data_IF_027175192853
#
_entry.id   IF_027175192853
#
_cell.length_a   1.000
_cell.length_b   1.000
_cell.length_c   1.000
_cell.angle_alpha   90.00
_cell.angle_beta   90.00
_cell.angle_gamma   90.00
#
_symmetry.space_group_name_H-M   'P 1'
#
loop_
_entity.id
_entity.type
_entity.pdbx_description
1 polymer ?
#
# COMPACT_ATOMS: atom_id res chain seq x y z
N UNK A 1 4.21 8.14 -23.40
CA UNK A 1 3.64 8.37 -23.36
C UNK A 1 2.92 7.67 -23.06
N UNK A 2 2.78 7.45 -23.02
CA UNK A 2 2.04 7.49 -22.85
C UNK A 2 1.32 6.92 -22.13
N UNK A 3 1.45 6.85 -22.34
CA UNK A 3 0.74 6.46 -21.95
C UNK A 3 0.21 6.60 -21.86
N UNK A 4 -0.15 5.87 -22.17
CA UNK A 4 -0.90 5.46 -21.77
C UNK A 4 -1.23 4.32 -21.95
N UNK A 5 -0.92 4.08 -21.38
CA UNK A 5 -1.81 3.94 -21.56
C UNK A 5 -2.17 2.77 -21.28
N UNK A 6 -1.95 2.36 -21.23
CA UNK A 6 -2.18 1.99 -20.43
C UNK A 6 -2.87 1.55 -20.55
N UNK A 7 -2.82 1.10 -20.35
CA UNK A 7 -3.73 1.42 -19.73
C UNK A 7 -5.00 0.42 -19.72
N UNK A 8 -4.48 -0.35 -19.92
CA UNK A 8 -5.63 -1.27 -19.66
C UNK A 8 -5.51 -1.52 -18.53
N UNK A 9 -4.37 -2.61 -17.91
CA UNK A 9 -4.22 -2.55 -17.23
C UNK A 9 -3.83 -2.09 -15.97
N UNK A 10 -3.74 -0.90 -16.09
CA UNK A 10 -3.17 0.27 -15.92
C UNK A 10 -4.49 0.84 -14.43
N UNK A 11 -6.02 0.15 -14.97
CA UNK A 11 -7.40 0.50 -14.77
C UNK A 11 -7.20 0.04 -13.01
N UNK A 12 -6.50 -1.21 -12.95
CA UNK A 12 -6.74 -1.74 -11.60
C UNK A 12 -5.83 -1.23 -10.50
N UNK A 13 -4.89 -0.81 -10.79
CA UNK A 13 -4.14 -0.31 -9.58
C UNK A 13 -3.53 0.65 -10.30
N UNK A 14 -2.74 1.93 -9.95
CA UNK A 14 -2.05 3.19 -10.31
C UNK A 14 -0.27 3.20 -9.83
N UNK A 15 -0.09 1.79 -10.05
CA UNK A 15 1.49 1.79 -9.95
C UNK A 15 2.30 0.79 -10.72
N UNK A 16 3.76 1.47 -10.81
CA UNK A 16 4.14 0.68 -11.80
C UNK A 16 5.10 -0.40 -10.83
N UNK A 17 5.08 -1.28 -11.50
CA UNK A 17 6.10 -2.60 -11.02
C UNK A 17 7.27 -2.03 -10.39
N UNK A 18 8.07 -1.10 -10.35
CA UNK A 18 9.23 -0.31 -9.56
C UNK A 18 8.80 -0.28 -8.46
N UNK A 19 7.35 0.66 -8.70
CA UNK A 19 7.33 0.88 -7.47
C UNK A 19 6.42 0.16 -6.48
N UNK A 20 5.86 -0.83 -7.09
CA UNK A 20 5.81 -2.16 -6.42
C UNK A 20 7.06 -2.73 -6.20
N UNK A 21 7.80 -2.59 -6.31
CA UNK A 21 8.78 -3.62 -5.67
C UNK A 21 9.84 -2.77 -4.72
N UNK A 22 9.51 -1.45 -4.53
CA UNK A 22 10.33 -0.67 -3.61
C UNK A 22 9.08 -0.66 -2.39
N UNK A 23 7.96 -0.62 -2.53
CA UNK A 23 6.93 -0.79 -1.65
C UNK A 23 7.41 -1.84 -0.90
N UNK A 24 7.39 -3.40 -1.29
CA UNK A 24 7.42 -4.48 -1.00
C UNK A 24 8.75 -4.49 0.15
N UNK A 25 9.99 -3.87 -0.71
CA UNK A 25 11.28 -4.42 0.21
C UNK A 25 11.08 -3.13 1.29
N UNK A 26 10.17 -2.28 0.98
CA UNK A 26 10.37 -1.07 2.48
C UNK A 26 9.51 -1.81 3.32
N UNK A 27 8.36 -1.90 3.02
CA UNK A 27 7.62 -3.30 4.19
C UNK A 27 8.03 -3.85 4.86
N UNK A 28 8.92 -4.59 3.99
CA UNK A 28 9.70 -6.05 4.64
C UNK A 28 11.12 -5.56 5.55
N UNK A 29 11.77 -4.97 4.97
CA UNK A 29 12.52 -3.54 6.18
C UNK A 29 12.14 -3.63 7.30
N UNK A 30 11.00 -2.53 7.08
CA UNK A 30 10.38 -1.93 8.42
C UNK A 30 9.70 -2.51 9.21
N UNK A 31 8.73 -4.16 8.44
CA UNK A 31 8.08 -4.51 9.75
C UNK A 31 7.90 -5.73 9.76
N UNK A 32 9.32 -6.69 9.13
CA UNK A 32 9.49 -7.71 8.76
C UNK A 32 9.29 -8.76 7.84
N UNK A 33 9.66 -9.67 7.53
CA UNK A 33 9.32 -10.75 6.72
C UNK A 33 7.80 -10.99 6.40
N UNK A 34 7.53 -11.32 8.18
CA UNK A 34 5.88 -11.84 7.87
C UNK A 34 4.79 -10.56 7.54
N UNK A 35 5.22 -9.68 7.11
CA UNK A 35 4.32 -8.60 7.06
C UNK A 35 3.59 -8.89 5.55
N UNK A 36 2.45 -8.24 5.16
CA UNK A 36 1.84 -8.38 3.77
C UNK A 36 1.15 -6.98 3.54
N UNK A 37 1.73 -6.42 2.17
CA UNK A 37 0.79 -5.42 1.67
C UNK A 37 0.15 -4.89 0.78
N UNK A 38 -1.30 -4.48 1.12
CA UNK A 38 -1.87 -4.19 -0.02
C UNK A 38 -2.36 -3.16 -0.26
N UNK A 39 -2.71 -3.08 -1.68
CA UNK A 39 -3.03 -1.32 -2.28
C UNK A 39 -4.46 -1.20 -1.78
N UNK A 40 -5.15 -0.20 -1.81
CA UNK A 40 -6.84 0.64 -1.44
C UNK A 40 -6.77 1.45 -1.70
N UNK A 41 -7.78 2.23 -2.08
CA UNK A 41 -8.32 3.38 -1.88
C UNK A 41 -8.08 4.09 -3.78
N UNK A 42 -7.87 5.17 -3.70
CA UNK A 42 -7.73 5.78 -5.27
C UNK A 42 -6.84 4.81 -6.21
N UNK A 43 -5.55 4.47 -5.47
CA UNK A 43 -5.06 4.13 -6.67
C UNK A 43 -5.62 2.87 -7.16
N UNK A 44 -6.60 2.24 -6.46
CA UNK A 44 -7.51 1.08 -7.60
C UNK A 44 -8.67 1.39 -8.40
N UNK A 45 -8.48 2.71 -8.35
CA UNK A 45 -9.46 3.85 -9.44
C UNK A 45 -8.75 4.39 -10.24
N UNK A 46 -8.93 3.84 -11.54
CA UNK A 46 -7.84 4.56 -12.97
C UNK A 46 -8.44 5.93 -13.28
N UNK A 47 -9.91 6.19 -12.55
CA UNK A 47 -10.38 7.34 -13.13
C UNK A 47 -10.36 8.49 -11.66
N UNK A 48 -10.00 8.00 -10.65
CA UNK A 48 -9.55 8.84 -9.81
C UNK A 48 -8.12 9.93 -9.50
N UNK A 49 -8.25 10.56 -9.27
CA UNK A 49 -7.66 12.37 -9.09
C UNK A 49 -6.60 12.22 -8.02
N UNK A 50 -6.40 11.45 -7.59
CA UNK A 50 -5.44 11.21 -6.11
C UNK A 50 -4.03 10.90 -6.49
N UNK A 51 -3.24 11.99 -5.29
CA UNK A 51 -1.83 11.45 -5.72
C UNK A 51 -1.25 10.82 -4.37
N UNK A 52 -1.93 10.39 -3.75
CA UNK A 52 -1.67 9.64 -2.36
C UNK A 52 -1.67 8.16 -2.69
N UNK A 53 -0.85 7.79 -2.11
CA UNK A 53 -1.05 5.65 -2.35
C UNK A 53 -1.30 5.10 -0.70
N UNK A 54 -2.75 4.62 -1.09
CA UNK A 54 -3.10 3.60 0.16
C UNK A 54 -2.76 2.74 0.67
N UNK A 55 -1.95 2.09 1.70
CA UNK A 55 -1.49 1.04 1.60
C UNK A 55 -1.85 0.37 2.72
N UNK A 56 -2.27 -0.71 2.82
CA UNK A 56 -2.61 -1.91 4.12
C UNK A 56 -1.36 -2.93 4.00
N UNK A 57 -0.81 -2.71 5.71
CA UNK A 57 -0.17 -3.12 6.00
C UNK A 57 -0.86 -4.71 7.35
N UNK A 58 -0.59 -5.83 6.71
CA UNK A 58 -1.15 -6.73 8.03
C UNK A 58 0.11 -7.52 8.34
N UNK A 59 0.07 -7.84 9.53
CA UNK A 59 1.64 -8.27 10.32
C UNK A 59 1.31 -9.00 11.51
N UNK A 60 1.80 -9.96 12.03
CA UNK A 60 1.47 -11.25 13.01
C UNK A 60 1.65 -10.14 14.33
N UNK A 61 2.45 -9.36 14.28
CA UNK A 61 2.30 -7.95 16.31
C UNK A 61 1.64 -7.11 15.92
N UNK A 62 1.52 -6.28 16.93
CA UNK A 62 1.04 -4.89 17.09
C UNK A 62 2.37 -4.32 16.41
N UNK A 63 1.81 -3.05 16.19
CA UNK A 63 2.85 -2.07 15.59
C UNK A 63 2.66 -0.51 16.20
N UNK A 64 3.91 -0.57 16.91
CA UNK A 64 3.56 0.72 17.79
C UNK A 64 4.02 1.75 16.54
N UNK A 65 3.17 3.47 17.18
CA UNK A 65 2.91 4.89 15.83
C UNK A 65 3.64 4.83 15.37
N UNK A 66 5.18 4.84 16.45
CA UNK A 66 6.53 4.69 16.35
C UNK A 66 6.66 4.17 14.89
N UNK A 67 6.31 2.79 14.97
CA UNK A 67 7.55 2.10 13.34
C UNK A 67 6.17 2.36 12.23
N UNK A 68 4.76 2.68 12.77
CA UNK A 68 4.25 3.31 11.60
C UNK A 68 4.21 4.32 11.01
N UNK A 69 4.84 5.87 12.05
CA UNK A 69 5.34 6.82 11.27
C UNK A 69 6.68 6.82 10.28
N UNK A 70 7.83 5.96 11.02
CA UNK A 70 8.93 6.01 10.65
C UNK A 70 8.79 4.98 9.31
N UNK A 71 8.00 3.76 8.88
CA UNK A 71 7.31 3.22 7.98
C UNK A 71 7.12 4.00 6.62
N UNK A 72 5.50 5.05 7.04
CA UNK A 72 5.29 6.42 6.19
C UNK A 72 6.21 6.74 5.75
N UNK A 73 7.27 7.25 6.62
CA UNK A 73 8.56 8.33 6.16
C UNK A 73 9.58 7.77 5.09
N UNK A 74 9.45 6.47 5.20
CA UNK A 74 10.54 5.75 4.25
C UNK A 74 9.96 5.54 3.11
N UNK A 75 8.29 5.43 3.16
CA UNK A 75 7.71 4.92 1.85
C UNK A 75 7.64 5.96 1.04
N UNK A 76 7.16 7.09 1.83
CA UNK A 76 6.96 8.48 0.93
C UNK A 76 8.96 9.34 0.51
N UNK A 77 9.13 8.96 1.14
CA UNK A 77 10.87 9.19 0.39
C UNK A 77 11.24 8.47 -0.70
N UNK A 78 10.84 7.16 -0.53
CA UNK A 78 11.48 5.93 -2.08
C UNK A 78 10.40 6.66 -2.60
N UNK A 79 9.53 6.68 -2.86
CA UNK A 79 7.94 6.94 -3.65
C UNK A 79 8.12 8.35 -4.54
N UNK A 80 8.82 9.26 -3.46
CA UNK A 80 8.08 10.83 -3.87
C UNK A 80 6.59 11.05 -3.94
N UNK A 81 6.03 10.23 -3.36
CA UNK A 81 4.41 10.81 -2.87
C UNK A 81 4.32 10.56 -1.55
N UNK A 82 2.99 10.83 -1.59
CA UNK A 82 2.23 10.57 -0.31
C UNK A 82 1.41 9.64 0.45
N UNK A 83 2.15 8.94 1.42
CA UNK A 83 1.30 8.16 1.58
C UNK A 83 0.57 7.63 2.87
N UNK A 84 -0.52 7.08 2.60
CA UNK A 84 -1.59 6.61 4.21
C UNK A 84 -1.54 5.23 4.03
N UNK A 85 -1.04 5.21 5.34
CA UNK A 85 -0.29 3.86 5.55
C UNK A 85 -1.29 3.52 6.74
N UNK A 86 -2.10 2.20 6.61
CA UNK A 86 -3.36 1.47 7.39
C UNK A 86 -2.57 0.28 7.88
N UNK A 87 -2.13 -0.44 9.12
CA UNK A 87 -1.55 -1.26 9.68
C UNK A 87 -2.88 -2.15 10.47
N UNK A 88 -2.71 -3.38 10.15
CA UNK A 88 -3.46 -4.14 10.90
C UNK A 88 -2.62 -5.13 11.68
N UNK A 89 -3.56 -5.91 12.75
CA UNK A 89 -3.10 -7.57 13.33
C UNK A 89 -3.72 -8.12 13.03
N UNK A 90 -2.62 -9.24 12.53
CA UNK A 90 -3.30 -10.65 11.89
C UNK A 90 -4.46 -11.17 12.91
N UNK A 91 -5.49 -11.56 12.70
CA UNK A 91 -6.70 -11.92 13.77
C UNK A 91 -7.17 -10.73 14.74
N UNK A 92 -6.82 -9.89 14.51
CA UNK A 92 -7.56 -9.07 14.92
C UNK A 92 -8.50 -7.69 14.45
N UNK A 93 -9.76 -7.11 14.52
CA UNK A 93 -10.94 -6.67 13.76
C UNK A 93 -10.37 -5.33 12.93
N UNK A 94 -9.39 -5.06 14.01
CA UNK A 94 -9.07 -3.52 13.57
C UNK A 94 -10.17 -2.35 13.82
N UNK A 95 -9.71 -1.19 13.55
CA UNK A 95 -11.30 0.01 13.62
C UNK A 95 -11.79 -0.19 12.56
N UNK A 96 -12.76 0.32 12.52
CA UNK A 96 -13.89 0.91 11.29
C UNK A 96 -13.51 1.26 9.64
N UNK A 97 -12.13 2.02 10.30
CA UNK A 97 -11.77 2.88 8.81
C UNK A 97 -10.83 0.98 8.33
N UNK A 98 -10.02 0.90 9.15
CA UNK A 98 -9.12 -0.74 8.94
C UNK A 98 -9.96 -1.53 8.41
N UNK A 99 -11.23 -2.33 8.59
CA UNK A 99 -12.05 -3.18 7.98
C UNK A 99 -12.11 -2.36 7.38
N UNK A 100 -12.56 -1.33 6.41
CA UNK A 100 -13.20 -1.17 5.22
C UNK A 100 -12.26 -1.56 3.92
N UNK A 101 -10.88 -0.82 4.98
CA UNK A 101 -9.75 -0.98 3.76
C UNK A 101 -8.98 -2.41 3.64
N UNK A 102 -9.45 -3.51 4.52
CA UNK A 102 -9.12 -4.77 3.88
C UNK A 102 -9.80 -5.13 3.07
N UNK A 103 -11.47 -4.87 3.47
CA UNK A 103 -12.37 -5.27 2.41
C UNK A 103 -11.92 -4.84 1.04
N UNK A 104 -11.42 -3.47 0.63
CA UNK A 104 -11.13 -3.09 -0.47
C UNK A 104 -9.91 -3.79 -1.08
N UNK A 105 -9.13 -3.91 -0.67
CA UNK A 105 -7.61 -3.92 -1.01
C UNK A 105 -7.50 -4.94 -1.76
N UNK A 106 -6.35 -5.00 -2.27
CA UNK A 106 -5.77 -5.64 -2.96
C UNK A 106 -4.32 -6.08 -3.35
N UNK A 107 -4.15 -7.61 -3.33
CA UNK A 107 -2.34 -7.79 -3.44
C UNK A 107 -1.84 -7.08 -4.10
N UNK A 108 -0.61 -6.80 -3.99
CA UNK A 108 0.46 -5.91 -4.80
C UNK A 108 1.02 -6.93 -5.45
N UNK A 109 0.96 -7.87 -5.18
CA UNK A 109 1.94 -8.80 -6.42
C UNK A 109 1.30 -9.25 -7.33
N UNK A 110 0.11 -8.38 -7.75
CA UNK A 110 -0.77 -8.52 -8.93
C UNK A 110 0.18 -7.71 -10.34
N UNK A 111 1.40 -6.86 -9.96
CA UNK A 111 1.37 -5.52 -10.73
C UNK A 111 2.83 -6.65 -11.47
N UNK A 112 2.95 -7.74 -11.27
CA UNK A 112 3.90 -8.66 -12.12
C UNK A 112 4.01 -8.45 -13.49
#
# INVERSE_FOLDING_TARGET
>A
MLLFKPLEQGHFMRLTSSQANVIHRCVREQFGADAQVKLFGSRLDDSAQGGDVDLLVETNAALTLRQRALATMALEQALYLPVDLVTVQRGQPGSAFARIARSQAQPMNQFK
#
